data_IF_802325209400
#
_entry.id   IF_802325209400
#
_cell.length_a   1.000
_cell.length_b   1.000
_cell.length_c   1.000
_cell.angle_alpha   90.00
_cell.angle_beta   90.00
_cell.angle_gamma   90.00
#
_symmetry.space_group_name_H-M   'P 1'
#
loop_
_entity.id
_entity.type
_entity.pdbx_description
1 polymer ?
#
# COMPACT_ATOMS: atom_id res chain seq x y z
N UNK A 1 -20.17 -76.17 -48.12
CA UNK A 1 -20.12 -74.59 -48.22
C UNK A 1 -19.19 -74.03 -47.31
N UNK A 2 -18.64 -73.50 -47.45
CA UNK A 2 -17.67 -72.56 -46.57
C UNK A 2 -17.75 -71.05 -46.40
N UNK A 3 -17.94 -70.90 -45.58
CA UNK A 3 -18.75 -69.10 -45.79
C UNK A 3 -17.15 -68.60 -44.62
N UNK A 4 -16.67 -67.51 -45.78
CA UNK A 4 -15.45 -66.69 -45.54
C UNK A 4 -16.21 -65.54 -44.70
N UNK A 5 -16.20 -65.49 -43.16
CA UNK A 5 -15.92 -63.88 -42.96
C UNK A 5 -14.55 -63.56 -43.45
N UNK A 6 -15.11 -61.93 -43.47
CA UNK A 6 -14.02 -61.16 -43.96
C UNK A 6 -14.18 -59.76 -42.55
N UNK A 7 -13.24 -60.00 -41.75
CA UNK A 7 -12.93 -58.70 -40.60
C UNK A 7 -12.19 -57.61 -41.02
N UNK A 8 -12.97 -56.55 -41.18
CA UNK A 8 -12.48 -55.44 -41.39
C UNK A 8 -11.59 -54.76 -40.21
N UNK A 9 -10.32 -54.15 -40.27
CA UNK A 9 -9.68 -53.34 -38.80
C UNK A 9 -10.34 -52.12 -39.28
N UNK A 10 -10.68 -51.56 -38.37
CA UNK A 10 -11.23 -50.66 -37.57
C UNK A 10 -10.14 -49.46 -37.44
N UNK A 11 -9.73 -48.55 -38.04
CA UNK A 11 -8.76 -47.20 -37.69
C UNK A 11 -9.25 -46.62 -37.24
N UNK A 12 -8.66 -46.70 -35.54
CA UNK A 12 -9.69 -45.67 -34.55
C UNK A 12 -8.17 -44.47 -35.11
N UNK A 13 -8.60 -43.33 -35.55
CA UNK A 13 -8.32 -42.12 -35.41
C UNK A 13 -8.59 -41.11 -34.18
N UNK A 14 -7.05 -41.25 -33.47
CA UNK A 14 -6.67 -40.71 -32.09
C UNK A 14 -6.97 -39.22 -32.92
N UNK A 15 -7.67 -38.36 -32.82
CA UNK A 15 -7.57 -36.64 -32.69
C UNK A 15 -7.14 -36.09 -31.73
N UNK A 16 -5.95 -36.23 -31.76
CA UNK A 16 -5.37 -34.82 -30.32
C UNK A 16 -5.78 -33.40 -30.25
N UNK A 17 -6.26 -33.13 -30.00
CA UNK A 17 -6.95 -31.93 -29.08
C UNK A 17 -5.82 -30.99 -28.74
N UNK A 18 -5.30 -30.45 -30.05
CA UNK A 18 -4.57 -29.43 -29.43
C UNK A 18 -4.79 -28.06 -28.63
N UNK A 19 -5.34 -28.12 -26.98
CA UNK A 19 -5.49 -27.35 -26.28
C UNK A 19 -4.58 -26.19 -26.86
N UNK A 20 -4.95 -25.08 -27.27
CA UNK A 20 -4.35 -24.18 -27.48
C UNK A 20 -4.24 -23.20 -26.23
N UNK A 21 -3.18 -23.31 -25.27
CA UNK A 21 -2.80 -22.46 -24.59
C UNK A 21 -3.24 -20.84 -25.01
N UNK A 22 -4.35 -20.64 -24.27
CA UNK A 22 -4.76 -18.76 -24.23
C UNK A 22 -3.95 -18.92 -23.32
N UNK A 23 -3.09 -17.07 -23.74
CA UNK A 23 -2.20 -16.18 -23.01
C UNK A 23 -3.38 -15.96 -21.71
N UNK A 24 -3.25 -16.63 -20.69
CA UNK A 24 -3.70 -16.30 -19.22
C UNK A 24 -3.72 -14.56 -19.33
N UNK A 25 -5.24 -14.00 -18.95
CA UNK A 25 -5.05 -12.54 -19.17
C UNK A 25 -4.42 -12.14 -17.66
N UNK A 26 -3.30 -11.06 -18.24
CA UNK A 26 -2.45 -10.68 -16.96
C UNK A 26 -3.31 -10.20 -16.04
N UNK A 27 -2.47 -10.52 -14.78
CA UNK A 27 -3.18 -10.48 -13.34
C UNK A 27 -3.40 -8.63 -13.57
N UNK A 28 -4.80 -8.33 -12.65
CA UNK A 28 -5.62 -7.57 -12.69
C UNK A 28 -4.19 -6.33 -11.81
N UNK A 29 -3.23 -6.68 -11.32
CA UNK A 29 -2.90 -5.81 -10.14
C UNK A 29 -1.32 -5.53 -11.16
N UNK A 30 -0.85 -6.13 -12.26
CA UNK A 30 0.23 -5.69 -12.95
C UNK A 30 0.06 -4.47 -13.67
N UNK A 31 -1.69 -4.13 -13.92
CA UNK A 31 -1.91 -3.23 -14.68
C UNK A 31 -2.20 -1.43 -13.45
N UNK A 32 -1.69 -1.57 -12.23
CA UNK A 32 -1.32 -0.55 -11.86
C UNK A 32 0.39 -0.08 -11.52
N UNK A 33 1.22 -0.93 -12.19
CA UNK A 33 2.71 -0.87 -12.44
C UNK A 33 2.82 0.20 -13.12
N UNK A 34 2.73 0.37 -13.86
CA UNK A 34 2.78 1.48 -15.47
C UNK A 34 2.71 2.83 -14.11
N UNK A 35 1.48 2.92 -13.44
CA UNK A 35 1.53 4.23 -12.37
C UNK A 35 3.02 4.33 -11.71
N UNK A 36 3.71 4.21 -11.97
CA UNK A 36 4.28 3.88 -10.64
C UNK A 36 6.16 4.30 -11.01
N UNK A 37 6.54 5.49 -10.47
CA UNK A 37 7.88 5.18 -11.47
C UNK A 37 9.11 5.03 -10.41
N UNK A 38 9.51 3.71 -11.04
CA UNK A 38 11.10 3.02 -10.62
C UNK A 38 12.46 4.26 -9.41
N UNK A 39 12.36 3.84 -8.38
CA UNK A 39 13.16 4.50 -7.33
C UNK A 39 13.83 3.32 -6.27
N UNK A 40 15.67 3.93 -6.50
CA UNK A 40 16.23 3.60 -5.58
C UNK A 40 15.45 3.56 -4.32
N UNK A 41 15.86 2.63 -3.41
CA UNK A 41 15.53 3.08 -2.33
C UNK A 41 16.80 3.52 -1.17
N UNK A 42 16.81 4.58 -0.74
CA UNK A 42 18.09 4.54 -0.27
C UNK A 42 18.73 4.30 1.03
N UNK A 43 19.16 4.42 2.22
CA UNK A 43 19.56 4.49 3.70
C UNK A 43 17.90 3.98 4.59
N UNK A 44 17.71 5.49 4.20
CA UNK A 44 15.99 5.96 4.55
C UNK A 44 15.78 6.41 3.74
N UNK A 45 14.09 5.97 4.20
CA UNK A 45 12.85 6.64 3.04
C UNK A 45 12.12 6.96 4.04
N UNK A 46 11.62 8.75 3.77
CA UNK A 46 10.10 9.36 4.78
C UNK A 46 9.41 9.65 3.64
N UNK A 47 8.47 9.40 4.74
CA UNK A 47 6.70 9.20 4.25
C UNK A 47 6.03 10.36 5.19
N UNK A 48 5.76 11.54 4.88
CA UNK A 48 4.89 12.41 5.29
C UNK A 48 4.12 13.42 4.18
N UNK A 49 2.64 13.96 4.86
CA UNK A 49 1.84 14.22 3.98
C UNK A 49 2.42 15.88 3.91
N UNK A 50 2.52 16.72 3.06
CA UNK A 50 2.40 17.94 3.04
C UNK A 50 1.28 18.74 4.16
N UNK A 51 1.79 19.72 4.39
CA UNK A 51 0.98 20.75 5.12
C UNK A 51 -0.26 21.06 4.32
N UNK A 52 -1.26 22.01 4.91
CA UNK A 52 -2.53 22.52 3.97
C UNK A 52 -1.16 24.02 3.48
N UNK A 53 -1.74 24.00 2.16
CA UNK A 53 -0.86 25.40 1.21
C UNK A 53 0.11 24.94 0.62
N UNK A 54 0.94 23.55 1.47
CA UNK A 54 1.99 23.41 1.05
C UNK A 54 1.59 22.22 -0.30
N UNK A 55 2.39 22.64 -1.83
CA UNK A 55 2.32 21.79 -2.60
C UNK A 55 3.16 21.03 -2.59
N UNK A 56 2.24 19.30 -2.31
CA UNK A 56 3.63 17.91 -2.45
C UNK A 56 3.96 18.47 -3.99
N UNK A 57 5.42 18.70 -4.05
CA UNK A 57 6.44 18.82 -5.48
C UNK A 57 6.49 17.03 -6.30
N UNK A 58 6.38 16.17 -5.14
CA UNK A 58 6.46 15.23 -5.83
C UNK A 58 5.64 14.20 -7.25
N UNK A 59 6.43 14.02 -8.30
CA UNK A 59 5.78 13.67 -9.64
C UNK A 59 4.72 12.19 -9.10
N UNK A 60 3.49 12.39 -9.75
CA UNK A 60 3.20 11.15 -9.50
C UNK A 60 2.10 10.90 -10.63
N UNK A 61 1.73 9.91 -11.00
CA UNK A 61 0.67 9.67 -12.55
C UNK A 61 -0.35 9.20 -11.75
N UNK A 62 -1.65 10.09 -12.52
CA UNK A 62 -2.62 9.97 -11.62
C UNK A 62 -3.10 8.30 -12.29
N UNK A 63 -3.93 7.47 -11.09
CA UNK A 63 -4.05 6.31 -11.08
C UNK A 63 -5.81 6.47 -11.46
N UNK A 64 -6.69 5.94 -12.43
CA UNK A 64 -7.96 6.24 -12.50
C UNK A 64 -8.66 4.86 -11.35
N UNK A 65 -9.84 5.51 -10.70
CA UNK A 65 -10.29 5.58 -9.94
C UNK A 65 -11.12 4.08 -10.44
N UNK A 66 -11.48 3.62 -11.40
CA UNK A 66 -12.10 2.80 -11.54
C UNK A 66 -11.19 1.58 -11.54
N UNK A 67 -9.62 1.60 -11.76
CA UNK A 67 -8.52 0.45 -11.80
C UNK A 67 -8.24 0.43 -10.50
N UNK A 68 -7.64 1.75 -9.38
CA UNK A 68 -7.78 1.49 -8.31
C UNK A 68 -8.32 0.71 -7.31
N UNK A 69 -9.53 0.98 -7.55
CA UNK A 69 -10.78 0.46 -6.24
C UNK A 69 -11.17 -0.82 -6.72
N UNK A 70 -10.82 -1.62 -8.08
CA UNK A 70 -11.09 -2.91 -8.78
C UNK A 70 -9.84 -3.67 -8.32
N UNK A 71 -8.68 -3.04 -8.64
CA UNK A 71 -7.40 -4.32 -8.34
C UNK A 71 -7.57 -4.04 -7.03
N UNK A 72 -7.78 -3.48 -6.24
CA UNK A 72 -7.37 -3.42 -4.44
C UNK A 72 -8.77 -4.31 -4.14
N UNK A 73 -8.73 -5.37 -3.21
CA UNK A 73 -9.56 -5.68 -2.32
C UNK A 73 -10.41 -5.26 -0.96
N UNK A 74 -11.27 -5.67 -0.43
CA UNK A 74 -12.26 -4.60 0.02
C UNK A 74 -11.31 -4.86 1.27
N UNK A 75 -10.72 -5.85 1.88
CA UNK A 75 -9.54 -6.01 3.02
C UNK A 75 -8.79 -5.06 3.06
N UNK A 76 -8.00 -4.84 1.97
CA UNK A 76 -6.60 -3.73 1.26
C UNK A 76 -7.46 -2.23 1.68
N UNK A 77 -8.80 -1.96 1.06
CA UNK A 77 -9.27 -0.75 1.16
C UNK A 77 -9.58 -0.54 2.10
N UNK A 78 -10.25 -1.60 3.40
CA UNK A 78 -10.98 -1.05 4.29
C UNK A 78 -10.43 -0.25 5.47
N UNK A 79 -8.72 -0.03 5.60
CA UNK A 79 -8.15 0.60 6.44
C UNK A 79 -7.77 2.29 5.81
N UNK A 80 -8.95 2.33 4.40
CA UNK A 80 -8.63 4.00 4.13
C UNK A 80 -10.14 4.37 4.34
N UNK A 81 -10.18 4.44 5.68
CA UNK A 81 -11.73 4.87 6.26
C UNK A 81 -12.64 6.10 5.72
N UNK A 82 -11.87 6.35 5.38
CA UNK A 82 -12.19 8.05 4.73
C UNK A 82 -12.63 8.51 3.16
N UNK A 83 -12.77 7.11 2.41
CA UNK A 83 -12.78 6.94 1.15
C UNK A 83 -13.57 6.27 0.26
N UNK A 84 -14.77 5.91 1.68
CA UNK A 84 -16.02 5.24 1.04
C UNK A 84 -16.47 5.78 -0.30
N UNK A 85 -16.03 7.04 -0.39
CA UNK A 85 -16.84 7.34 -1.59
C UNK A 85 -15.44 7.62 -2.63
N UNK A 86 -15.61 6.63 -3.65
CA UNK A 86 -13.98 6.46 -4.76
C UNK A 86 -14.31 7.30 -5.89
N UNK A 87 -15.34 8.02 -5.91
CA UNK A 87 -15.54 8.75 -7.34
C UNK A 87 -15.38 10.01 -7.14
N UNK A 88 -14.74 10.86 -6.19
CA UNK A 88 -14.17 12.22 -5.67
C UNK A 88 -12.54 12.31 -5.15
N UNK A 89 -11.63 10.63 -5.42
CA UNK A 89 -11.02 10.87 -4.39
C UNK A 89 -9.43 11.10 -6.19
N UNK A 90 -8.70 11.49 -5.65
CA UNK A 90 -7.59 11.68 -6.64
C UNK A 90 -6.35 10.72 -5.98
N UNK A 91 -6.06 9.92 -6.90
CA UNK A 91 -5.03 8.58 -6.64
C UNK A 91 -4.33 8.68 -7.66
N UNK A 92 -3.19 9.21 -6.78
CA UNK A 92 -1.46 9.19 -7.26
C UNK A 92 -0.71 7.22 -7.04
N UNK A 93 -0.20 6.96 -7.97
CA UNK A 93 0.95 6.20 -8.24
C UNK A 93 2.07 7.52 -7.99
N UNK A 94 2.94 7.12 -7.31
CA UNK A 94 4.18 7.93 -6.97
C UNK A 94 5.33 6.74 -7.33
N UNK A 95 6.11 6.35 -6.22
CA UNK A 95 7.24 5.36 -7.05
C UNK A 95 7.22 4.56 -6.50
N UNK A 96 8.00 3.59 -7.10
CA UNK A 96 8.26 1.84 -6.91
C UNK A 96 9.91 1.89 -6.19
N UNK A 97 10.13 1.15 -5.18
CA UNK A 97 11.21 0.75 -4.23
C UNK A 97 10.89 -0.82 -4.53
N UNK A 98 12.11 -1.26 -4.65
CA UNK A 98 12.32 -3.04 -4.14
C UNK A 98 13.02 -3.01 -3.02
N UNK A 99 12.20 -3.38 -2.16
CA UNK A 99 12.26 -4.00 -1.03
C UNK A 99 13.60 -4.82 -0.81
N UNK A 100 12.74 -6.26 -1.47
CA UNK A 100 13.98 -7.61 -1.40
C UNK A 100 13.45 -8.30 -2.89
N UNK A 101 14.21 -9.63 -2.80
CA UNK A 101 14.11 -10.19 -4.38
C UNK A 101 13.04 -10.78 -4.78
N UNK A 102 11.79 -10.64 -3.70
CA UNK A 102 10.30 -10.97 -4.10
C UNK A 102 9.16 -9.72 -3.88
N UNK A 103 9.78 -8.80 -3.18
CA UNK A 103 8.60 -7.79 -2.67
C UNK A 103 9.26 -6.44 -3.28
N UNK A 104 8.33 -5.56 -4.08
CA UNK A 104 8.37 -4.12 -4.38
C UNK A 104 7.51 -3.31 -3.35
N UNK A 105 7.74 -2.06 -3.39
CA UNK A 105 6.32 -1.70 -2.23
C UNK A 105 6.23 -0.37 -3.81
N UNK A 106 5.22 -0.08 -3.67
CA UNK A 106 4.78 0.76 -4.47
C UNK A 106 3.62 1.67 -3.32
N UNK A 107 4.46 3.24 -3.49
CA UNK A 107 4.20 4.09 -2.73
C UNK A 107 2.84 5.19 -3.52
N UNK A 108 1.42 4.64 -3.02
CA UNK A 108 0.38 6.07 -3.39
C UNK A 108 -0.12 6.91 -2.44
N UNK A 109 -0.71 7.69 -3.29
CA UNK A 109 -1.08 8.83 -2.83
C UNK A 109 -2.43 9.35 -3.20
N UNK A 110 -3.44 9.46 -1.46
CA UNK A 110 -4.75 9.27 -1.95
C UNK A 110 -5.16 11.05 -1.06
N UNK A 111 -5.86 11.27 -2.25
CA UNK A 111 -6.52 13.20 -1.72
C UNK A 111 -7.99 12.93 -1.90
N UNK A 112 -8.56 13.38 -1.14
CA UNK A 112 -9.79 13.69 -1.15
C UNK A 112 -10.03 15.03 -0.23
N UNK A 113 -10.99 15.88 -1.19
CA UNK A 113 -10.79 17.50 -0.17
C UNK A 113 -9.48 17.93 0.45
N UNK A 114 -9.35 18.15 1.93
CA UNK A 114 -8.22 18.32 2.32
C UNK A 114 -7.67 16.70 3.41
N UNK A 115 -8.34 15.73 2.98
CA UNK A 115 -7.39 14.45 3.86
C UNK A 115 -6.37 14.00 2.42
N UNK A 116 -5.00 13.82 3.46
CA UNK A 116 -4.02 13.04 2.59
C UNK A 116 -3.62 11.68 3.25
N UNK A 117 -3.58 11.27 2.38
CA UNK A 117 -3.22 9.51 2.63
C UNK A 117 -2.20 8.96 1.60
N UNK A 118 -1.03 8.47 2.34
CA UNK A 118 -0.13 7.90 1.75
C UNK A 118 -0.18 6.16 2.15
N UNK A 119 0.18 5.51 1.11
CA UNK A 119 0.05 3.75 1.68
C UNK A 119 1.48 2.98 1.21
N UNK A 120 1.91 2.42 1.37
CA UNK A 120 2.83 1.68 0.40
C UNK A 120 1.58 -0.12 0.23
N UNK A 121 1.50 -0.20 -1.36
CA UNK A 121 1.26 -1.78 -1.42
C UNK A 121 2.39 -3.03 -1.56
N UNK A 122 2.37 -3.71 -0.91
CA UNK A 122 3.36 -4.79 -0.90
C UNK A 122 3.16 -5.47 -2.49
N UNK A 123 3.70 -5.19 -3.69
CA UNK A 123 3.43 -6.27 -4.63
C UNK A 123 4.79 -7.14 -4.67
N UNK A 124 4.09 -8.75 -4.27
CA UNK A 124 4.65 -9.65 -4.52
C UNK A 124 5.20 -10.50 -6.51
N UNK A 125 6.66 -10.11 -6.44
CA UNK A 125 6.92 -10.26 -8.04
C UNK A 125 6.63 -11.21 -8.70
N UNK A 126 6.95 -12.92 -7.27
CA UNK A 126 6.45 -14.37 -8.49
C UNK A 126 5.24 -14.23 -8.56
N UNK A 127 4.07 -14.09 -7.49
CA UNK A 127 2.74 -13.88 -7.51
C UNK A 127 2.18 -13.09 -8.63
N UNK A 128 2.40 -12.19 -9.10
CA UNK A 128 2.48 -10.71 -9.42
C UNK A 128 1.20 -10.15 -9.05
N UNK A 129 0.57 -9.80 -7.87
CA UNK A 129 -0.15 -9.68 -7.02
C UNK A 129 0.25 -8.65 -6.00
N UNK A 130 -0.81 -7.81 -5.53
CA UNK A 130 -0.54 -6.83 -4.31
C UNK A 130 -1.17 -7.60 -3.07
N UNK A 131 0.07 -8.33 -2.54
CA UNK A 131 -0.59 -9.14 -1.23
C UNK A 131 -0.66 -8.23 0.30
N UNK A 132 -0.66 -7.32 0.06
CA UNK A 132 -0.69 -6.38 1.47
C UNK A 132 -0.93 -4.83 1.24
N UNK A 133 -1.15 -4.14 2.21
CA UNK A 133 -0.92 -2.11 2.64
C UNK A 133 -0.55 -2.12 3.58
N UNK A 134 0.46 -0.96 3.63
CA UNK A 134 0.46 -0.25 4.78
C UNK A 134 0.25 1.33 4.81
N UNK A 135 -0.46 2.03 5.52
CA UNK A 135 -0.48 3.18 5.95
C UNK A 135 1.26 3.93 6.65
N UNK A 136 1.69 4.85 5.61
CA UNK A 136 3.01 5.27 6.00
C UNK A 136 2.70 6.60 6.51
N UNK A 137 1.70 7.99 5.50
CA UNK A 137 1.68 9.04 6.47
C UNK A 137 0.15 8.95 6.20
N UNK A 138 -0.40 10.12 6.97
CA UNK A 138 -1.57 10.77 6.96
C UNK A 138 -1.97 12.17 7.64
N UNK A 139 -3.20 12.81 6.59
CA UNK A 139 -3.38 13.59 7.62
C UNK A 139 -4.85 13.70 7.50
N UNK A 140 -5.67 13.89 8.49
CA UNK A 140 -7.22 13.49 8.22
C UNK A 140 -7.58 14.25 9.52
N UNK A 141 -8.97 14.55 9.94
CA UNK A 141 -9.52 15.34 11.10
C UNK A 141 -10.42 16.33 10.48
N UNK A 142 -11.18 17.38 11.45
CA UNK A 142 -12.03 18.07 11.28
C UNK A 142 -12.01 19.37 12.38
N UNK A 143 -12.74 20.06 12.84
CA UNK A 143 -12.94 21.31 13.96
C UNK A 143 -12.79 20.97 15.27
N UNK A 144 -13.10 19.38 15.48
CA UNK A 144 -13.05 18.87 16.78
C UNK A 144 -11.64 18.07 16.93
N UNK A 145 -10.86 18.17 15.98
CA UNK A 145 -9.74 16.95 16.01
C UNK A 145 -8.96 16.59 14.91
N UNK A 146 -7.86 16.68 14.95
CA UNK A 146 -7.04 16.52 13.70
C UNK A 146 -5.60 15.03 14.28
N UNK A 147 -5.84 14.06 13.13
CA UNK A 147 -4.50 13.05 13.13
C UNK A 147 -3.60 13.27 12.04
N UNK A 148 -2.72 13.48 12.23
CA UNK A 148 -0.85 13.50 11.21
C UNK A 148 -0.43 12.01 11.59
N UNK A 149 -0.08 11.41 10.57
CA UNK A 149 0.75 10.04 10.98
C UNK A 149 1.64 10.70 9.82
N UNK A 150 3.23 9.80 10.01
CA UNK A 150 4.75 9.67 9.48
C UNK A 150 5.21 8.75 9.51
N UNK A 151 6.09 8.17 8.61
CA UNK A 151 6.53 7.07 8.70
C UNK A 151 8.41 7.17 8.33
N UNK A 152 9.54 6.51 8.49
CA UNK A 152 10.88 6.19 7.98
C UNK A 152 11.00 4.93 7.95
N UNK A 153 11.23 4.67 6.63
CA UNK A 153 11.59 3.06 6.68
C UNK A 153 13.34 3.05 6.44
N UNK A 154 13.89 2.22 7.23
CA UNK A 154 15.78 2.45 7.39
C UNK A 154 15.94 0.72 8.43
N UNK A 155 16.74 0.37 7.91
CA UNK A 155 17.49 -0.84 8.96
C UNK A 155 17.91 -0.21 10.04
N UNK A 156 16.52 -0.59 11.13
CA UNK A 156 17.07 0.15 12.35
C UNK A 156 17.70 -0.40 13.48
N UNK A 157 17.49 -1.94 13.30
CA UNK A 157 18.55 -2.88 14.48
C UNK A 157 20.14 -3.05 13.41
N UNK A 158 20.45 -3.16 12.69
CA UNK A 158 21.23 -3.02 11.74
C UNK A 158 21.09 -4.86 11.24
N UNK A 159 20.33 -5.25 11.13
CA UNK A 159 20.19 -6.59 10.39
C UNK A 159 20.03 -6.84 8.84
N UNK A 160 20.40 -5.40 8.23
CA UNK A 160 19.99 -5.48 6.26
C UNK A 160 18.59 -5.39 5.88
N UNK A 161 17.65 -5.59 7.03
CA UNK A 161 16.50 -5.53 6.33
C UNK A 161 16.29 -4.09 6.90
N UNK A 162 14.68 -3.40 5.73
CA UNK A 162 14.00 -2.35 6.20
C UNK A 162 13.21 -2.72 6.92
N UNK A 163 12.67 -2.14 8.19
CA UNK A 163 12.18 -1.41 9.25
C UNK A 163 11.18 -0.36 8.91
N UNK A 164 9.86 -0.44 9.79
CA UNK A 164 9.46 0.93 9.53
C UNK A 164 8.68 1.45 10.75
N UNK A 165 9.36 2.72 10.97
CA UNK A 165 9.54 3.62 12.23
C UNK A 165 7.87 4.49 11.82
N UNK A 166 6.52 4.07 12.33
CA UNK A 166 5.57 5.06 11.81
C UNK A 166 5.11 5.85 13.54
N UNK A 167 4.97 6.62 12.88
CA UNK A 167 4.61 7.98 14.18
C UNK A 167 3.02 8.45 14.21
N UNK A 168 2.47 8.89 15.23
CA UNK A 168 1.21 9.16 15.25
C UNK A 168 1.39 10.96 16.06
N UNK A 169 0.69 11.71 15.57
CA UNK A 169 0.16 12.83 16.75
C UNK A 169 -1.21 13.30 16.65
N UNK A 170 -2.03 13.54 17.47
CA UNK A 170 -3.40 13.18 16.93
C UNK A 170 -3.65 14.79 18.56
N UNK A 171 -4.46 15.57 18.06
CA UNK A 171 -5.00 16.79 18.36
C UNK A 171 -6.70 16.70 18.35
N UNK A 172 -7.24 16.80 19.97
CA UNK A 172 -8.54 16.38 20.01
C UNK A 172 -9.30 17.97 20.56
N UNK A 173 -9.89 18.62 20.39
CA UNK A 173 -10.41 19.88 21.02
C UNK A 173 -11.88 19.73 21.29
N UNK A 174 -12.26 18.88 22.90
CA UNK A 174 -13.77 18.73 23.61
C UNK A 174 -14.25 20.09 23.89
N UNK A 175 -15.28 20.23 23.32
CA UNK A 175 -16.05 21.64 23.79
C UNK A 175 -16.87 21.02 24.61
N UNK A 176 -16.84 21.97 25.57
CA UNK A 176 -17.37 21.50 27.08
C UNK A 176 -18.59 22.74 26.74
N UNK A 177 -19.54 22.63 27.80
CA UNK A 177 -21.00 23.59 28.05
C UNK A 177 -20.53 25.28 28.35
N UNK A 178 -19.03 25.18 29.22
CA UNK A 178 -18.77 26.10 29.35
C UNK A 178 -17.08 26.27 29.66
N UNK A 179 -16.11 25.26 29.31
CA UNK A 179 -15.06 25.26 28.63
C UNK A 179 -14.82 24.17 27.55
N UNK A 180 -13.36 24.87 26.97
CA UNK A 180 -12.94 23.90 25.91
C UNK A 180 -11.28 23.01 26.52
N UNK A 181 -10.99 21.77 26.15
CA UNK A 181 -10.31 21.13 26.91
C UNK A 181 -9.60 20.55 25.01
N UNK A 182 -8.20 21.08 25.07
CA UNK A 182 -7.07 20.54 24.13
C UNK A 182 -6.61 19.87 24.68
N UNK A 183 -6.23 18.54 23.87
CA UNK A 183 -5.76 17.12 24.10
C UNK A 183 -4.86 16.79 23.38
N UNK A 184 -3.36 16.64 23.31
CA UNK A 184 -2.31 16.43 22.13
C UNK A 184 -1.88 15.03 22.78
N UNK A 185 -1.69 13.72 21.71
CA UNK A 185 -0.81 12.55 22.06
C UNK A 185 -0.51 12.61 21.02
N UNK A 186 1.08 11.78 21.66
CA UNK A 186 1.66 11.38 20.24
C UNK A 186 2.09 9.48 20.66
N UNK A 187 2.47 9.05 19.49
CA UNK A 187 2.46 7.66 19.37
C UNK A 187 3.57 7.24 18.79
N UNK A 188 4.41 6.16 18.51
CA UNK A 188 5.15 5.60 18.02
C UNK A 188 5.26 4.34 17.89
N UNK A 189 5.56 3.30 16.80
CA UNK A 189 5.06 2.08 16.52
C UNK A 189 6.28 1.73 15.73
N UNK A 190 7.29 0.45 15.99
CA UNK A 190 7.83 -0.05 15.13
C UNK A 190 7.20 -1.40 14.22
N UNK A 191 7.82 -1.03 13.24
CA UNK A 191 6.95 -2.43 12.53
C UNK A 191 8.34 -2.96 11.70
N UNK A 192 8.66 -4.10 12.02
CA UNK A 192 9.62 -5.34 11.19
C UNK A 192 8.98 -6.28 9.92
N UNK A 193 10.08 -6.04 9.01
CA UNK A 193 9.75 -7.24 8.25
C UNK A 193 10.21 -8.35 8.25
N UNK A 194 8.75 -9.31 8.55
CA UNK A 194 8.81 -10.74 8.70
C UNK A 194 7.89 -11.44 7.66
N UNK A 195 8.12 -12.47 7.16
CA UNK A 195 7.51 -13.51 6.56
C UNK A 195 6.30 -13.07 5.20
N UNK A 196 6.96 -11.72 4.87
CA UNK A 196 6.55 -11.51 3.45
C UNK A 196 5.45 -10.09 3.94
N UNK A 197 5.42 -9.41 5.57
CA UNK A 197 4.40 -8.09 5.68
C UNK A 197 5.15 -7.59 6.46
N UNK A 198 5.00 -6.65 7.17
CA UNK A 198 5.37 -5.87 7.79
C UNK A 198 4.36 -6.34 9.79
N UNK A 199 5.36 -6.12 10.88
CA UNK A 199 4.65 -7.29 12.00
C UNK A 199 5.26 -6.08 12.80
N UNK A 200 3.77 -5.89 14.28
CA UNK A 200 4.35 -4.90 15.29
C UNK A 200 5.61 -5.84 16.00
N UNK A 201 6.83 -4.72 16.10
CA UNK A 201 7.57 -4.97 17.29
C UNK A 201 7.75 -3.96 18.68
N UNK A 202 8.11 -4.53 19.55
CA UNK A 202 8.46 -3.88 20.92
C UNK A 202 9.61 -2.61 20.29
N UNK A 203 9.28 -1.12 21.05
CA UNK A 203 10.03 -0.28 21.15
C UNK A 203 10.92 -0.39 22.02
N UNK A 204 12.20 -0.12 22.31
CA UNK A 204 13.35 -0.18 23.60
C UNK A 204 12.93 0.91 23.92
N UNK A 205 12.76 2.62 23.80
CA UNK A 205 12.01 3.66 23.84
C UNK A 205 11.40 4.54 22.93
N UNK A 206 10.14 5.02 23.32
CA UNK A 206 9.37 5.63 23.07
C UNK A 206 9.70 7.17 22.70
N UNK A 207 10.03 7.50 23.97
CA UNK A 207 10.46 9.20 23.79
C UNK A 207 11.68 9.12 22.90
N UNK A 208 12.37 8.63 22.92
CA UNK A 208 13.94 8.67 22.36
C UNK A 208 13.04 8.84 20.53
N UNK A 209 12.43 7.66 19.96
CA UNK A 209 11.91 7.39 19.04
C UNK A 209 11.07 8.75 18.83
N UNK A 210 10.02 9.62 19.11
CA UNK A 210 9.75 10.72 19.04
C UNK A 210 10.68 11.47 19.14
N UNK A 211 11.22 11.56 19.87
CA UNK A 211 13.00 13.00 19.46
C UNK A 211 13.33 12.86 18.07
N UNK A 212 13.74 11.57 17.91
CA UNK A 212 14.68 11.26 16.79
C UNK A 212 13.61 11.48 15.31
N UNK A 213 13.18 10.71 14.87
CA UNK A 213 11.72 10.92 14.03
C UNK A 213 10.33 12.29 14.51
N UNK A 214 11.10 13.10 13.86
CA UNK A 214 9.86 14.25 14.26
C UNK A 214 8.92 14.32 12.82
N UNK A 215 7.47 14.49 13.43
CA UNK A 215 6.48 14.70 12.34
C UNK A 215 6.42 16.45 12.51
N UNK A 216 6.69 17.17 11.57
CA UNK A 216 5.94 18.84 11.56
C UNK A 216 4.18 18.62 12.19
N UNK A 217 4.41 19.97 12.87
CA UNK A 217 3.16 20.11 13.33
C UNK A 217 2.41 20.91 12.49
N UNK A 218 1.07 20.83 12.00
CA UNK A 218 0.61 21.83 11.42
C UNK A 218 -0.97 23.02 12.17
N UNK A 219 -0.76 22.56 13.68
CA UNK A 219 -1.20 23.58 14.29
C UNK A 219 -0.32 24.15 15.80
#
# INVERSE_FOLDING_TARGET
MMHYLLQFPGVIAAVFGIAACQPSKPAPELRLLPYFQSAQAGDTLRFLVAGEGEMDVMPGDTIPNSLFFTVLDSVLLSEINYIADSTEALVLGRQRFTLNDTTDLCLVDIRKSWFQHQSLLLFNKSRQAITGRITVAEWYGGEGGQILTGSWMLDYDGDGHKDLIRREIGHSLLLMENDARDTVYETAVLLRWKDGRFVDSPLPDTALVVKQFPIPSFW
#
